data_IF_187939374452
#
_entry.id   IF_187939374452
#
_cell.length_a   1.000
_cell.length_b   1.000
_cell.length_c   1.000
_cell.angle_alpha   90.00
_cell.angle_beta   90.00
_cell.angle_gamma   90.00
#
_symmetry.space_group_name_H-M   'P 1'
#
loop_
_entity.id
_entity.type
_entity.pdbx_description
1 polymer ?
#
# COMPACT_ATOMS: atom_id res chain seq x y z
N UNK A 1 -51.21 -29.17 35.35
CA UNK A 1 -50.29 -28.60 35.07
C UNK A 1 -50.91 -26.93 34.56
N UNK A 2 -51.51 -26.23 35.46
CA UNK A 2 -52.49 -25.14 34.77
C UNK A 2 -51.43 -23.81 33.90
N UNK A 3 -51.47 -23.50 32.69
CA UNK A 3 -50.81 -22.70 32.00
C UNK A 3 -51.24 -21.25 32.74
N UNK A 4 -49.52 -20.80 33.17
CA UNK A 4 -49.89 -19.18 33.84
C UNK A 4 -50.48 -18.24 32.94
N UNK A 5 -51.87 -17.63 33.56
CA UNK A 5 -52.26 -16.05 32.72
C UNK A 5 -50.78 -15.10 32.48
N UNK A 6 -50.60 -15.40 31.28
CA UNK A 6 -50.07 -14.12 31.03
C UNK A 6 -50.67 -13.07 31.04
N UNK A 7 -50.12 -11.79 32.02
CA UNK A 7 -50.64 -10.61 32.60
C UNK A 7 -50.97 -9.90 31.48
N UNK A 8 -52.68 -10.20 31.02
CA UNK A 8 -53.12 -9.07 29.71
C UNK A 8 -52.68 -7.60 29.79
N UNK A 9 -52.15 -6.81 31.03
CA UNK A 9 -52.45 -5.69 31.50
C UNK A 9 -50.77 -5.39 30.73
N UNK A 10 -49.64 -6.16 31.10
CA UNK A 10 -48.50 -6.21 30.90
C UNK A 10 -48.48 -5.93 28.84
N UNK A 11 -48.82 -6.87 28.37
CA UNK A 11 -48.67 -7.43 27.15
C UNK A 11 -49.59 -6.06 26.37
N UNK A 12 -50.75 -5.38 27.04
CA UNK A 12 -51.72 -4.05 26.77
C UNK A 12 -50.00 -2.79 26.48
N UNK A 13 -49.45 -2.56 27.74
CA UNK A 13 -48.09 -1.77 27.70
C UNK A 13 -47.71 -2.26 26.54
N UNK A 14 -46.64 -3.24 26.24
CA UNK A 14 -45.68 -3.56 25.90
C UNK A 14 -46.58 -2.98 24.04
N UNK A 15 -47.81 -3.64 23.95
CA UNK A 15 -48.18 -2.75 22.64
C UNK A 15 -48.35 -1.26 22.28
N UNK A 16 -49.30 -0.88 23.48
CA UNK A 16 -49.12 0.58 23.73
C UNK A 16 -47.75 1.02 23.36
N UNK A 17 -46.83 0.82 23.45
CA UNK A 17 -45.32 1.39 23.51
C UNK A 17 -44.96 0.99 22.38
N UNK A 18 -45.06 -0.17 21.50
CA UNK A 18 -45.09 -0.72 20.42
C UNK A 18 -45.11 0.25 19.56
N UNK A 19 -46.75 0.51 19.58
CA UNK A 19 -47.43 1.59 18.54
C UNK A 19 -46.80 3.08 18.83
N UNK A 20 -46.68 3.32 20.22
CA UNK A 20 -46.28 4.96 19.85
C UNK A 20 -44.34 4.94 19.41
N UNK A 21 -43.75 3.91 19.58
CA UNK A 21 -42.61 3.68 19.14
C UNK A 21 -42.75 3.78 17.62
N UNK A 22 -43.41 2.82 16.99
CA UNK A 22 -43.65 3.00 15.68
C UNK A 22 -44.13 4.34 14.93
N UNK A 23 -44.65 4.57 15.72
CA UNK A 23 -45.59 6.31 15.57
C UNK A 23 -44.57 7.02 15.24
N UNK A 24 -43.61 7.37 15.89
CA UNK A 24 -42.09 8.18 15.99
C UNK A 24 -41.24 8.00 15.20
N UNK A 25 -40.90 6.30 15.00
CA UNK A 25 -40.22 6.22 13.57
C UNK A 25 -40.22 6.91 12.47
N UNK A 26 -41.43 6.99 11.81
CA UNK A 26 -42.15 7.52 10.86
C UNK A 26 -42.30 9.22 10.58
N UNK A 27 -41.93 9.83 11.95
CA UNK A 27 -41.71 11.23 12.02
C UNK A 27 -40.89 11.94 11.24
N UNK A 28 -42.06 13.18 10.54
CA UNK A 28 -40.62 13.66 9.43
C UNK A 28 -39.59 14.39 10.12
N UNK A 29 -39.98 15.40 11.58
CA UNK A 29 -39.02 16.10 12.22
C UNK A 29 -37.74 14.90 12.43
N UNK A 30 -38.17 13.87 13.33
CA UNK A 30 -37.01 12.92 13.69
C UNK A 30 -36.52 12.34 12.63
N UNK A 31 -36.64 12.49 11.11
CA UNK A 31 -36.05 11.92 10.10
C UNK A 31 -35.36 12.60 9.43
N UNK A 32 -36.01 14.46 9.62
CA UNK A 32 -34.78 15.15 9.09
C UNK A 32 -33.94 16.14 10.31
N UNK A 33 -34.15 15.23 11.34
CA UNK A 33 -33.47 16.02 12.44
C UNK A 33 -32.09 14.77 12.66
N UNK A 34 -32.23 13.47 12.28
CA UNK A 34 -31.26 12.79 11.25
C UNK A 34 -30.63 12.87 10.57
N UNK A 35 -31.28 13.03 9.32
CA UNK A 35 -30.66 13.72 8.03
C UNK A 35 -29.64 14.91 7.67
N UNK A 36 -30.35 16.16 8.90
CA UNK A 36 -29.54 16.67 8.96
C UNK A 36 -28.00 16.45 10.62
N UNK A 37 -28.58 16.09 11.09
CA UNK A 37 -27.23 16.25 12.35
C UNK A 37 -26.15 15.20 12.18
N UNK A 38 -26.22 13.87 11.25
CA UNK A 38 -25.73 12.87 10.53
C UNK A 38 -25.10 13.15 9.00
N UNK A 39 -24.82 14.25 8.16
CA UNK A 39 -24.58 14.26 7.46
C UNK A 39 -23.21 14.99 7.67
N UNK A 40 -22.07 14.20 7.02
CA UNK A 40 -20.82 13.98 6.75
C UNK A 40 -19.74 15.72 6.77
N UNK A 41 -20.13 16.52 7.69
CA UNK A 41 -19.24 18.01 7.76
C UNK A 41 -17.75 18.15 7.93
N UNK A 42 -17.42 17.10 8.23
CA UNK A 42 -16.23 16.96 8.52
C UNK A 42 -14.92 15.53 7.51
N UNK A 43 -14.23 15.94 7.15
CA UNK A 43 -13.72 15.05 6.29
C UNK A 43 -12.15 15.23 6.93
N UNK A 44 -11.57 14.47 7.78
CA UNK A 44 -10.25 14.06 8.86
C UNK A 44 -9.39 13.36 7.85
N UNK A 45 -8.61 13.68 6.93
CA UNK A 45 -7.28 12.98 6.91
C UNK A 45 -5.88 13.52 6.70
N UNK A 46 -5.06 12.68 6.44
CA UNK A 46 -4.07 12.86 6.63
C UNK A 46 -3.13 13.31 4.94
N UNK A 47 -3.96 12.92 4.21
CA UNK A 47 -3.26 13.74 3.15
C UNK A 47 -4.07 14.58 2.38
N UNK A 48 -3.47 15.88 2.16
CA UNK A 48 -4.75 16.90 1.27
C UNK A 48 -5.04 16.50 -0.08
N UNK A 49 -4.51 15.82 -1.03
CA UNK A 49 -4.59 15.56 -2.53
C UNK A 49 -5.49 14.62 -2.19
N UNK A 50 -5.78 13.62 -1.26
CA UNK A 50 -7.02 12.60 -1.16
C UNK A 50 -8.19 13.00 -0.77
N UNK A 51 -8.00 14.90 -0.03
CA UNK A 51 -9.21 15.15 0.54
C UNK A 51 -10.08 15.64 -0.88
N UNK A 52 -9.72 15.79 -1.78
CA UNK A 52 -10.36 16.69 -3.40
C UNK A 52 -10.95 15.15 -3.45
N UNK A 53 -10.50 13.86 -4.00
CA UNK A 53 -11.12 13.24 -4.36
C UNK A 53 -11.68 12.49 -3.86
N UNK A 54 -12.02 12.82 -1.97
CA UNK A 54 -12.83 11.97 -1.27
C UNK A 54 -14.03 13.20 -0.90
N UNK A 55 -14.20 14.35 -1.67
CA UNK A 55 -14.74 15.02 -1.09
C UNK A 55 -16.31 14.93 -1.48
N UNK A 56 -16.63 13.97 -2.39
CA UNK A 56 -18.02 13.71 -2.79
C UNK A 56 -18.75 13.01 -1.98
N UNK A 57 -17.70 11.90 -0.68
CA UNK A 57 -18.50 11.77 0.62
C UNK A 57 -19.05 13.06 1.63
N UNK A 58 -18.58 14.27 1.77
CA UNK A 58 -19.14 15.55 2.51
C UNK A 58 -20.55 15.46 1.75
N UNK A 59 -21.64 15.73 2.68
CA UNK A 59 -23.22 15.83 2.64
C UNK A 59 -23.82 14.50 2.57
N UNK A 60 -23.01 13.27 2.86
CA UNK A 60 -23.44 12.53 2.56
C UNK A 60 -23.74 11.72 4.21
N UNK A 61 -24.84 11.09 4.12
CA UNK A 61 -25.26 10.81 5.67
C UNK A 61 -24.19 9.83 6.26
N UNK A 62 -23.95 9.80 7.32
CA UNK A 62 -22.85 8.78 8.04
C UNK A 62 -23.40 7.78 8.04
N UNK A 63 -24.37 7.60 8.91
CA UNK A 63 -25.50 6.37 9.34
C UNK A 63 -25.35 5.19 7.92
N UNK A 64 -25.47 6.03 6.88
CA UNK A 64 -26.28 4.89 5.85
C UNK A 64 -24.73 5.01 4.50
N UNK A 65 -23.57 5.13 5.19
CA UNK A 65 -22.91 5.04 4.69
C UNK A 65 -21.78 4.07 4.41
N UNK A 66 -22.22 3.64 3.25
CA UNK A 66 -21.51 2.02 2.85
C UNK A 66 -19.54 2.06 3.24
N UNK A 67 -19.10 1.57 3.82
CA UNK A 67 -17.79 1.43 3.92
C UNK A 67 -17.01 0.47 3.05
N UNK A 68 -17.38 -0.02 1.73
CA UNK A 68 -17.22 -0.89 1.23
C UNK A 68 -17.02 -0.67 -0.24
N UNK A 69 -17.71 0.95 -0.52
CA UNK A 69 -17.74 1.69 -1.32
C UNK A 69 -16.38 2.66 -1.19
N UNK A 70 -16.15 2.91 -0.02
CA UNK A 70 -14.92 4.14 0.10
C UNK A 70 -13.93 2.73 0.14
N UNK A 71 -13.74 2.02 0.22
CA UNK A 71 -12.98 0.61 0.15
C UNK A 71 -12.45 0.35 -1.14
N UNK A 72 -13.29 0.10 -1.82
CA UNK A 72 -13.42 -0.13 -3.18
C UNK A 72 -12.47 0.78 -4.06
N UNK A 73 -13.16 2.62 -3.73
CA UNK A 73 -12.57 3.60 -4.04
C UNK A 73 -11.00 3.76 -3.85
N UNK A 74 -10.51 3.68 -2.87
CA UNK A 74 -9.16 3.65 -1.81
C UNK A 74 -8.34 2.59 -2.62
N UNK A 75 -9.09 1.49 -2.63
CA UNK A 75 -8.33 0.31 -3.39
C UNK A 75 -7.01 0.54 -5.07
N UNK A 76 -8.38 1.48 -5.73
CA UNK A 76 -7.82 2.05 -7.26
C UNK A 76 -6.77 2.94 -7.02
N UNK A 77 -5.79 2.94 -5.70
CA UNK A 77 -4.93 3.95 -5.73
C UNK A 77 -3.82 3.15 -5.28
N UNK A 78 -2.88 2.94 -6.05
CA UNK A 78 -1.78 1.91 -6.27
C UNK A 78 -0.59 2.56 -5.39
N UNK A 79 -0.55 3.86 -4.72
CA UNK A 79 0.34 4.68 -3.91
C UNK A 79 0.13 4.22 -2.80
N UNK A 80 -1.14 3.88 -2.38
CA UNK A 80 -1.79 3.40 -0.99
C UNK A 80 -1.30 2.04 -0.68
N UNK A 81 -0.82 1.86 0.51
CA UNK A 81 -0.27 0.30 1.52
C UNK A 81 -1.33 0.08 1.88
N UNK A 82 -1.88 1.12 2.94
CA UNK A 82 -2.99 0.51 3.82
C UNK A 82 -3.92 1.84 4.30
N UNK A 83 -5.20 1.42 4.62
CA UNK A 83 -5.73 2.65 4.66
C UNK A 83 -7.01 2.63 6.18
N UNK A 84 -7.55 3.44 6.45
CA UNK A 84 -8.19 2.74 7.89
C UNK A 84 -9.48 4.11 7.91
N UNK A 85 -10.85 3.50 8.09
CA UNK A 85 -11.55 4.15 7.96
C UNK A 85 -12.80 4.33 9.32
N UNK A 86 -12.88 5.37 9.85
CA UNK A 86 -13.55 5.92 10.56
C UNK A 86 -14.91 6.77 10.80
N UNK A 87 -15.77 6.24 11.37
CA UNK A 87 -16.40 7.33 11.40
C UNK A 87 -16.85 7.10 12.54
N UNK A 88 -16.61 8.78 13.00
CA UNK A 88 -17.20 9.63 14.38
C UNK A 88 -18.17 10.32 14.36
N UNK A 89 -19.26 9.88 14.71
CA UNK A 89 -20.08 10.57 14.66
C UNK A 89 -20.08 11.86 15.89
N UNK A 90 -21.57 12.48 15.17
CA UNK A 90 -22.31 12.39 15.04
C UNK A 90 -22.05 12.69 13.29
N UNK A 91 -20.99 13.27 12.63
CA UNK A 91 -20.70 14.26 11.24
C UNK A 91 -19.22 14.59 10.70
N UNK A 92 -18.42 13.38 11.77
CA UNK A 92 -16.75 13.13 11.14
C UNK A 92 -16.66 12.16 10.66
N UNK A 93 -15.83 11.90 9.42
CA UNK A 93 -15.52 10.93 8.64
C UNK A 93 -13.94 10.72 8.56
N UNK A 94 -13.04 9.97 9.57
CA UNK A 94 -11.74 9.88 9.49
C UNK A 94 -11.12 9.17 8.74
N UNK A 95 -10.54 9.21 8.12
CA UNK A 95 -9.61 8.29 6.90
C UNK A 95 -8.06 8.58 7.26
N UNK A 96 -7.38 7.75 7.66
CA UNK A 96 -5.73 7.36 7.60
C UNK A 96 -5.39 6.71 6.82
N UNK A 97 -4.90 6.85 5.62
CA UNK A 97 -3.99 6.39 4.65
C UNK A 97 -2.39 7.15 4.76
N UNK A 98 -1.89 5.38 4.68
CA UNK A 98 -0.42 4.87 4.36
C UNK A 98 0.20 4.68 3.43
N UNK A 99 0.95 5.97 2.40
CA UNK A 99 1.67 6.03 1.33
C UNK A 99 2.71 3.96 1.50
N UNK A 100 2.88 3.93 -0.04
CA UNK A 100 3.93 3.15 -0.12
C UNK A 100 5.55 3.71 -0.18
N UNK A 101 6.17 3.25 0.45
CA UNK A 101 7.75 3.08 0.20
C UNK A 101 7.79 2.96 -1.34
N UNK A 102 8.60 4.18 -1.72
CA UNK A 102 8.92 3.41 -3.24
C UNK A 102 10.31 2.87 -2.84
N UNK A 103 10.44 1.45 -3.77
CA UNK A 103 11.53 0.51 -3.64
C UNK A 103 12.33 0.85 -4.84
N UNK A 104 12.20 1.12 -6.05
CA UNK A 104 12.56 1.55 -7.44
C UNK A 104 11.87 1.91 -8.68
N UNK A 105 12.54 2.81 -9.98
CA UNK A 105 11.92 3.49 -10.66
C UNK A 105 11.72 2.72 -11.87
N UNK A 106 11.34 2.69 -12.49
CA UNK A 106 11.61 2.32 -14.17
C UNK A 106 10.73 2.76 -15.22
N UNK A 107 11.34 3.19 -16.29
CA UNK A 107 10.97 4.47 -17.85
C UNK A 107 10.52 3.24 -18.50
N UNK A 108 9.05 3.78 -18.74
CA UNK A 108 8.59 3.17 -19.72
C UNK A 108 7.76 4.52 -20.62
N UNK A 109 8.24 4.60 -22.22
CA UNK A 109 7.80 5.05 -23.10
C UNK A 109 8.09 7.05 -22.68
N UNK A 110 9.34 7.28 -21.85
CA UNK A 110 9.37 8.24 -21.28
C UNK A 110 8.76 9.06 -19.92
N UNK A 111 8.15 8.26 -19.28
CA UNK A 111 7.41 8.31 -18.79
C UNK A 111 8.40 7.18 -17.07
N UNK A 112 8.00 7.82 -16.18
CA UNK A 112 8.72 7.72 -15.23
C UNK A 112 7.53 7.11 -13.68
N UNK A 113 7.27 5.50 -13.61
CA UNK A 113 6.82 4.48 -12.46
C UNK A 113 7.66 4.74 -11.97
N UNK A 114 7.25 4.57 -10.53
CA UNK A 114 7.50 3.60 -9.44
C UNK A 114 7.33 2.38 -8.74
N UNK A 115 7.90 1.74 -8.51
CA UNK A 115 7.43 0.30 -7.72
C UNK A 115 7.51 0.31 -6.30
N UNK A 116 6.34 0.51 -5.73
CA UNK A 116 6.10 0.69 -4.15
C UNK A 116 6.41 -0.78 -3.43
N UNK A 117 6.12 -0.75 -1.73
CA UNK A 117 6.71 -1.74 -1.57
C UNK A 117 5.57 -2.81 -1.36
N UNK A 118 4.71 -2.42 -1.58
CA UNK A 118 3.30 -3.15 -2.24
C UNK A 118 3.36 -3.68 -3.27
N UNK A 119 4.44 -3.59 -4.24
CA UNK A 119 4.91 -4.21 -4.94
C UNK A 119 3.80 -3.91 -6.25
N UNK A 120 3.03 -2.43 -6.29
CA UNK A 120 2.32 -1.91 -7.61
C UNK A 120 3.10 -1.08 -8.15
N UNK A 121 2.74 -0.66 -9.36
CA UNK A 121 3.13 0.36 -10.14
C UNK A 121 2.38 1.69 -9.80
N UNK A 122 3.17 2.50 -9.77
CA UNK A 122 2.44 4.06 -9.66
C UNK A 122 3.13 5.46 -9.94
N UNK A 123 2.44 6.23 -10.46
CA UNK A 123 3.07 7.54 -10.57
C UNK A 123 3.63 8.58 -9.20
N UNK A 124 4.54 9.21 -9.15
CA UNK A 124 4.83 9.93 -8.02
C UNK A 124 5.75 10.81 -8.55
N UNK A 125 5.05 12.43 -8.12
CA UNK A 125 5.87 13.81 -8.61
C UNK A 125 7.06 14.12 -7.84
N UNK A 126 8.03 13.21 -7.26
CA UNK A 126 8.42 13.29 -6.20
C UNK A 126 9.92 13.91 -7.47
N UNK A 127 10.73 14.83 -6.95
CA UNK A 127 12.01 15.11 -7.34
C UNK A 127 12.96 14.65 -6.73
N UNK A 128 14.09 14.10 -7.18
CA UNK A 128 15.09 13.64 -7.03
C UNK A 128 15.01 12.18 -5.72
N UNK A 129 13.79 11.67 -5.85
CA UNK A 129 14.30 10.32 -4.91
C UNK A 129 15.22 9.38 -5.44
N UNK A 130 15.76 9.41 -4.47
CA UNK A 130 17.06 8.08 -4.36
C UNK A 130 16.74 6.86 -4.49
N UNK A 131 16.36 5.82 -5.56
CA UNK A 131 15.86 4.80 -5.37
C UNK A 131 16.41 4.42 -6.74
N UNK A 132 16.87 2.93 -7.17
CA UNK A 132 17.42 2.03 -8.19
C UNK A 132 16.96 2.38 -9.63
N UNK A 133 17.30 2.64 -10.60
CA UNK A 133 16.58 2.36 -11.41
C UNK A 133 16.95 1.23 -12.28
N UNK A 134 15.41 0.61 -12.58
CA UNK A 134 15.16 -0.90 -13.05
C UNK A 134 15.29 -0.39 -14.41
N UNK A 135 16.37 -1.72 -15.59
CA UNK A 135 16.54 -1.67 -16.39
C UNK A 135 16.89 -2.82 -17.33
N UNK A 136 16.03 -3.02 -18.42
CA UNK A 136 15.71 -4.24 -19.27
C UNK A 136 14.38 -4.35 -19.32
N UNK A 137 13.70 -5.25 -20.49
CA UNK A 137 12.32 -5.60 -20.41
C UNK A 137 12.39 -6.71 -19.28
N UNK A 138 11.87 -6.36 -18.28
CA UNK A 138 11.52 -7.00 -16.87
C UNK A 138 9.96 -7.17 -16.65
N UNK A 139 9.45 -8.27 -16.80
CA UNK A 139 7.71 -7.65 -16.07
C UNK A 139 8.36 -7.61 -14.40
N UNK A 140 6.57 -6.95 -14.01
CA UNK A 140 6.81 -6.21 -12.84
C UNK A 140 6.50 -7.21 -11.76
N UNK A 141 5.75 -8.11 -11.48
CA UNK A 141 6.18 -9.36 -10.96
C UNK A 141 8.09 -10.25 -10.64
N UNK A 142 8.31 -9.58 -11.84
CA UNK A 142 9.89 -10.66 -11.65
C UNK A 142 10.97 -9.13 -11.00
N UNK A 143 10.83 -8.14 -11.11
CA UNK A 143 11.72 -7.62 -10.44
C UNK A 143 10.68 -6.72 -8.93
N UNK A 144 9.48 -7.22 -8.65
CA UNK A 144 8.87 -7.00 -7.53
C UNK A 144 9.56 -8.44 -6.46
N UNK A 145 10.04 -9.84 -7.17
CA UNK A 145 10.53 -10.68 -6.64
C UNK A 145 11.86 -10.16 -6.52
N UNK A 146 12.43 -9.69 -7.09
CA UNK A 146 14.30 -9.19 -7.09
C UNK A 146 14.21 -8.62 -5.99
N UNK A 147 13.38 -7.23 -5.91
CA UNK A 147 13.42 -5.86 -4.71
C UNK A 147 13.11 -6.90 -3.70
N UNK A 148 12.37 -7.92 -3.39
CA UNK A 148 11.85 -8.92 -2.58
C UNK A 148 13.19 -9.36 -1.59
N UNK A 149 14.25 -9.65 -2.55
CA UNK A 149 15.12 -10.56 -2.01
C UNK A 149 17.00 -9.41 -1.65
N UNK A 150 16.49 -8.48 -2.37
CA UNK A 150 17.61 -7.25 -1.75
C UNK A 150 17.03 -6.48 -0.57
N UNK A 151 15.39 -5.91 -0.39
CA UNK A 151 14.95 -6.05 1.01
C UNK A 151 15.85 -6.54 1.89
N UNK A 152 15.72 -8.20 2.19
CA UNK A 152 16.32 -9.57 2.79
C UNK A 152 17.83 -9.29 3.07
N UNK A 153 18.18 -8.45 2.02
CA UNK A 153 19.68 -8.15 2.04
C UNK A 153 20.42 -7.23 2.74
N UNK A 154 21.60 -7.20 3.54
CA UNK A 154 21.80 -6.02 3.94
C UNK A 154 22.24 -4.72 2.96
N UNK A 155 22.25 -4.70 1.43
CA UNK A 155 22.01 -3.75 0.67
C UNK A 155 21.30 -2.41 1.25
N UNK A 156 21.73 -1.56 0.80
CA UNK A 156 21.22 -0.16 0.95
C UNK A 156 20.41 -0.06 -0.62
N UNK A 157 19.16 0.33 -0.63
CA UNK A 157 18.64 0.29 -2.33
C UNK A 157 19.33 1.79 -2.40
N UNK A 158 19.32 2.60 -1.45
CA UNK A 158 19.51 4.33 -1.92
C UNK A 158 20.98 4.28 -2.30
N UNK A 159 22.08 2.82 -2.43
CA UNK A 159 23.20 2.89 -2.56
C UNK A 159 23.31 2.33 -4.25
N UNK A 160 22.22 1.65 -4.56
CA UNK A 160 21.99 1.30 -5.85
C UNK A 160 21.92 2.34 -6.63
N UNK A 161 22.59 2.32 -7.75
CA UNK A 161 22.31 3.37 -9.09
C UNK A 161 21.39 2.73 -9.61
N UNK A 162 21.11 1.57 -10.33
CA UNK A 162 20.59 0.91 -11.05
C UNK A 162 20.34 -1.18 -10.87
N UNK A 163 19.48 -1.54 -11.45
CA UNK A 163 19.13 -2.95 -11.71
C UNK A 163 19.28 -3.14 -13.37
N UNK A 164 20.12 -3.79 -13.70
CA UNK A 164 20.10 -4.80 -15.17
C UNK A 164 19.89 -5.83 -15.03
N UNK A 165 18.18 -5.75 -15.85
CA UNK A 165 17.29 -7.18 -16.19
C UNK A 165 17.89 -7.47 -17.50
N UNK A 166 18.54 -9.04 -17.70
CA UNK A 166 18.59 -9.51 -18.90
C UNK A 166 18.11 -10.42 -19.68
N UNK A 167 17.71 -10.56 -20.82
CA UNK A 167 16.83 -11.74 -21.13
C UNK A 167 16.82 -13.21 -20.83
N UNK A 168 18.10 -13.78 -20.23
CA UNK A 168 18.67 -14.73 -19.52
C UNK A 168 17.82 -14.96 -18.22
N UNK A 169 17.52 -13.96 -17.45
CA UNK A 169 16.98 -14.29 -16.22
C UNK A 169 17.89 -13.77 -15.04
N UNK A 170 18.93 -13.00 -15.97
CA UNK A 170 20.26 -12.64 -14.77
C UNK A 170 19.56 -11.36 -14.34
N UNK A 171 20.60 -10.92 -13.53
CA UNK A 171 20.30 -9.52 -12.82
C UNK A 171 22.23 -9.18 -12.79
N UNK A 172 22.49 -7.62 -12.96
CA UNK A 172 23.66 -7.05 -12.54
C UNK A 172 23.29 -5.81 -11.47
N UNK A 173 23.64 -5.85 -10.81
CA UNK A 173 23.55 -3.97 -9.51
C UNK A 173 24.70 -3.56 -9.63
N UNK A 174 23.86 -2.49 -9.86
CA UNK A 174 24.93 -1.04 -10.49
C UNK A 174 24.97 -0.69 -8.63
N UNK A 175 26.19 -0.43 -8.01
CA UNK A 175 26.04 0.89 -7.29
C UNK A 175 26.52 2.22 -7.80
N UNK A 176 26.33 3.13 -6.54
CA UNK A 176 27.11 4.48 -7.18
C UNK A 176 27.99 4.95 -7.07
N UNK A 177 28.97 3.95 -6.18
CA UNK A 177 30.65 3.83 -6.40
C UNK A 177 30.86 3.38 -7.63
N UNK A 178 30.15 3.02 -8.68
CA UNK A 178 30.45 2.18 -9.81
C UNK A 178 30.73 0.71 -9.95
N UNK A 179 30.83 0.12 -8.33
CA UNK A 179 30.92 -0.95 -7.92
C UNK A 179 29.89 -1.78 -9.11
N UNK A 180 29.67 -3.32 -9.55
CA UNK A 180 29.18 -4.02 -9.73
C UNK A 180 29.01 -5.41 -9.58
N UNK A 181 28.04 -5.83 -9.60
CA UNK A 181 27.36 -7.56 -8.76
C UNK A 181 26.74 -7.89 -10.21
N UNK A 182 27.06 -9.31 -10.68
CA UNK A 182 26.65 -9.46 -11.74
C UNK A 182 26.29 -11.43 -11.42
N UNK A 183 24.83 -11.56 -11.29
CA UNK A 183 24.39 -12.24 -10.74
C UNK A 183 23.58 -13.80 -11.92
N UNK A 184 23.74 -14.67 -11.48
CA UNK A 184 23.22 -15.80 -12.35
C UNK A 184 21.61 -15.43 -12.14
N UNK A 185 20.81 -16.06 -13.22
CA UNK A 185 19.34 -16.15 -12.43
C UNK A 185 18.99 -17.46 -11.88
N UNK A 186 19.84 -17.94 -11.31
CA UNK A 186 19.58 -19.63 -10.24
C UNK A 186 20.41 -18.87 -9.04
N UNK A 187 19.46 -19.59 -7.81
CA UNK A 187 19.76 -19.42 -6.61
C UNK A 187 19.96 -17.28 -6.09
N UNK A 188 19.28 -16.92 -6.79
CA UNK A 188 20.01 -15.22 -6.49
C UNK A 188 19.89 -14.76 -5.40
N UNK A 189 19.06 -14.94 -3.97
CA UNK A 189 19.14 -15.20 -2.85
C UNK A 189 21.02 -15.35 -1.77
N UNK A 190 21.11 -16.70 -2.55
CA UNK A 190 22.48 -17.11 -2.16
C UNK A 190 23.90 -16.51 -2.87
N UNK A 191 23.26 -16.06 -4.12
CA UNK A 191 24.74 -15.22 -4.66
C UNK A 191 24.51 -13.49 -4.04
N UNK A 192 23.31 -12.97 -3.60
CA UNK A 192 23.04 -11.97 -3.33
C UNK A 192 23.86 -11.78 -1.71
N UNK A 193 23.67 -13.00 -0.93
CA UNK A 193 24.50 -13.57 0.61
C UNK A 193 25.81 -13.48 0.12
N UNK A 194 26.33 -14.04 -0.93
CA UNK A 194 27.78 -14.45 -1.35
C UNK A 194 28.31 -12.80 -1.28
N UNK A 195 27.57 -11.73 -2.40
CA UNK A 195 28.90 -10.95 -2.63
C UNK A 195 28.36 -9.60 -1.44
N UNK A 196 27.29 -9.95 -0.47
CA UNK A 196 27.57 -9.22 0.73
C UNK A 196 28.66 -9.60 1.86
N UNK A 197 29.12 -10.43 1.64
CA UNK A 197 30.00 -11.38 2.78
C UNK A 197 31.22 -10.32 1.77
N UNK A 198 31.65 -10.64 0.54
CA UNK A 198 32.39 -10.01 -0.20
C UNK A 198 32.91 -8.98 0.11
N UNK A 199 32.13 -7.83 0.23
CA UNK A 199 31.65 -6.33 0.29
C UNK A 199 32.06 -5.86 2.04
N UNK A 200 31.62 -6.46 3.11
CA UNK A 200 32.49 -6.54 4.29
C UNK A 200 33.81 -6.63 4.26
N UNK A 201 34.56 -7.18 3.79
CA UNK A 201 35.92 -7.49 3.56
C UNK A 201 36.63 -5.81 2.99
N UNK A 202 37.05 -5.25 4.27
CA UNK A 202 37.48 -3.86 4.14
C UNK A 202 38.71 -3.75 3.16
N UNK A 203 39.30 -5.29 3.24
CA UNK A 203 40.69 -5.30 1.85
C UNK A 203 40.13 -5.37 0.92
N UNK A 204 38.57 -5.26 0.38
CA UNK A 204 38.07 -6.23 -0.59
C UNK A 204 37.80 -4.72 -1.88
N UNK A 205 38.99 -4.49 -2.81
CA UNK A 205 38.90 -2.85 -3.49
C UNK A 205 38.25 -3.28 -5.20
N UNK A 206 37.90 -4.60 -5.10
CA UNK A 206 37.69 -4.56 -6.47
C UNK A 206 36.15 -4.11 -7.51
N UNK A 207 36.16 -3.97 -8.17
CA UNK A 207 35.08 -3.11 -9.05
C UNK A 207 34.34 -3.91 -9.19
N UNK A 208 34.16 -5.24 -10.11
CA UNK A 208 33.52 -6.47 -10.48
C UNK A 208 33.40 -7.52 -9.60
N UNK A 209 32.10 -7.83 -9.37
CA UNK A 209 32.15 -8.92 -8.52
C UNK A 209 31.13 -10.35 -9.79
N UNK A 210 31.25 -10.88 -10.41
CA UNK A 210 30.69 -12.15 -11.14
C UNK A 210 30.54 -12.95 -10.69
N UNK A 211 29.52 -13.30 -10.13
CA UNK A 211 28.90 -14.61 -9.75
C UNK A 211 27.95 -15.49 -10.72
N UNK A 212 27.92 -14.96 -11.86
CA UNK A 212 27.45 -16.12 -12.64
C UNK A 212 27.35 -17.35 -12.85
N UNK A 213 29.02 -17.93 -12.80
CA UNK A 213 29.36 -19.17 -12.92
C UNK A 213 29.60 -19.91 -11.13
N UNK A 214 28.77 -20.64 -11.73
CA UNK A 214 28.55 -21.83 -10.46
C UNK A 214 29.77 -22.09 -9.42
N UNK A 215 30.26 -21.95 -8.03
CA UNK A 215 30.91 -22.07 -7.20
C UNK A 215 32.07 -21.34 -7.66
N UNK A 216 32.20 -20.37 -8.85
CA UNK A 216 33.71 -19.52 -8.80
C UNK A 216 32.72 -18.13 -8.68
N UNK A 217 33.79 -17.57 -8.25
CA UNK A 217 34.01 -15.88 -8.19
C UNK A 217 34.99 -15.60 -9.13
N UNK A 218 34.53 -14.52 -9.95
CA UNK A 218 35.41 -14.11 -11.22
C UNK A 218 35.84 -12.19 -10.25
N UNK A 219 36.69 -11.86 -10.22
CA UNK A 219 37.08 -10.53 -9.73
C UNK A 219 37.51 -9.65 -10.61
N UNK A 220 37.31 -8.54 -10.82
CA UNK A 220 38.12 -7.63 -11.86
C UNK A 220 38.11 -6.18 -11.57
N UNK A 221 38.68 -5.06 -11.92
CA UNK A 221 38.34 -3.90 -11.93
C UNK A 221 38.13 -3.28 -13.06
N UNK A 222 37.77 -4.18 -14.43
CA UNK A 222 37.07 -3.46 -15.39
C UNK A 222 35.93 -4.05 -15.73
#
# INVERSE_FOLDING_TARGET
MMPRSIDKKKNIYIYLFLFLFSSTIFNSSIINFFEKNFKIINLDTNDDLMVIELNDLVNQNILSLNKSEIINSLEQYPILNSFKINKVYPNTLKIELNKTKHLAKIIYNEEVFYIGENGKLFQDDIENLKVPIIRGDVKIKTANQFLNLLKKSSFNLNEIKSLIFFPSGRWDIVFENNRIIKLSENNVFKLIKKAELLLKDQNFDKKIIDLRINNKIILSDE
#
